data_IF_806448966920
#
_entry.id   IF_806448966920
#
_cell.length_a   1.000
_cell.length_b   1.000
_cell.length_c   1.000
_cell.angle_alpha   90.00
_cell.angle_beta   90.00
_cell.angle_gamma   90.00
#
_symmetry.space_group_name_H-M   'P 1'
#
loop_
_entity.id
_entity.type
_entity.pdbx_description
1 polymer ?
#
# COMPACT_ATOMS: atom_id res chain seq x y z
N UNK A 1 20.66 -16.45 98.31
CA UNK A 1 20.07 -14.78 98.54
C UNK A 1 19.89 -13.83 98.27
N UNK A 2 18.68 -13.21 98.55
CA UNK A 2 17.75 -13.04 97.82
C UNK A 2 17.36 -11.57 97.45
N UNK A 3 15.92 -11.21 96.47
CA UNK A 3 15.64 -10.77 96.63
C UNK A 3 15.27 -10.08 95.57
N UNK A 4 13.64 -10.45 95.81
CA UNK A 4 12.08 -9.61 95.59
C UNK A 4 11.34 -8.52 94.25
N UNK A 5 10.46 -9.05 93.65
CA UNK A 5 9.42 -8.72 93.24
C UNK A 5 9.21 -7.21 92.72
N UNK A 6 8.59 -6.96 91.62
CA UNK A 6 7.32 -6.02 91.79
C UNK A 6 6.56 -6.29 90.25
N UNK A 7 5.64 -6.53 90.22
CA UNK A 7 4.48 -6.48 89.58
C UNK A 7 4.41 -5.14 88.90
N UNK A 8 4.05 -4.72 88.01
CA UNK A 8 2.90 -3.96 87.25
C UNK A 8 1.97 -4.20 86.15
N UNK A 9 0.86 -4.19 86.15
CA UNK A 9 0.07 -4.65 85.14
C UNK A 9 -0.35 -3.26 84.48
N UNK A 10 0.04 -2.77 83.38
CA UNK A 10 -0.64 -2.00 82.44
C UNK A 10 -1.59 -2.03 81.23
N UNK A 11 -2.85 -2.18 81.18
CA UNK A 11 -3.63 -2.69 79.91
C UNK A 11 -3.26 -1.73 79.45
N UNK A 12 -3.29 -1.57 78.05
CA UNK A 12 -3.58 -0.89 76.76
C UNK A 12 -4.25 -1.12 75.87
N UNK A 13 -5.33 -0.90 75.30
CA UNK A 13 -6.33 -1.09 74.40
C UNK A 13 -5.46 -1.03 72.86
N UNK A 14 -5.86 -2.07 72.05
CA UNK A 14 -6.05 -2.39 70.83
C UNK A 14 -6.36 -0.61 69.89
N UNK A 15 -5.84 -0.89 68.92
CA UNK A 15 -6.38 0.06 67.81
C UNK A 15 -5.85 -0.57 66.69
N UNK A 16 -6.76 -1.40 66.30
CA UNK A 16 -6.94 -2.10 64.85
C UNK A 16 -6.71 -0.88 63.75
N UNK A 17 -5.90 -0.65 62.96
CA UNK A 17 -5.86 -0.01 61.79
C UNK A 17 -5.80 -0.36 60.84
N UNK A 18 -7.14 -0.76 60.23
CA UNK A 18 -7.23 -1.63 59.01
C UNK A 18 -6.39 -1.05 57.45
N UNK A 19 -5.62 -0.65 57.44
CA UNK A 19 -5.00 -0.40 56.24
C UNK A 19 -5.52 -1.10 54.80
N UNK A 20 -6.31 -0.15 54.29
CA UNK A 20 -7.26 -0.53 53.11
C UNK A 20 -5.56 -0.54 52.01
N UNK A 21 -5.36 -1.32 51.34
CA UNK A 21 -4.43 -1.84 50.30
C UNK A 21 -5.13 -0.87 49.17
N UNK A 22 -5.12 -0.28 48.77
CA UNK A 22 -6.07 0.42 47.06
C UNK A 22 -4.73 -0.13 46.25
N UNK A 23 -5.55 -1.56 45.54
CA UNK A 23 -4.99 -2.38 44.13
C UNK A 23 -5.28 -1.64 43.41
N UNK A 24 -4.23 -0.05 43.24
CA UNK A 24 -4.14 0.17 41.84
C UNK A 24 -3.97 -1.11 40.95
N UNK A 25 -5.13 -1.56 40.25
CA UNK A 25 -5.02 -1.93 38.95
C UNK A 25 -4.14 -1.11 37.63
N UNK A 26 -3.50 -0.95 37.81
CA UNK A 26 -2.53 -0.85 36.31
C UNK A 26 -3.07 -1.58 35.55
N UNK A 27 -4.00 -1.04 34.32
CA UNK A 27 -4.61 -0.67 33.49
C UNK A 27 -3.26 -1.02 32.50
N UNK A 28 -2.73 -1.77 31.84
CA UNK A 28 -1.56 -2.22 31.35
C UNK A 28 -2.27 -2.54 29.98
N UNK A 29 -2.17 -1.04 29.35
CA UNK A 29 -2.89 -1.40 28.02
C UNK A 29 -1.50 -1.68 27.51
N UNK A 30 -1.78 -2.87 26.97
CA UNK A 30 -0.66 -3.61 25.63
C UNK A 30 -0.86 -2.59 24.24
N UNK A 31 0.76 -2.57 24.56
CA UNK A 31 1.07 -1.62 23.36
C UNK A 31 0.00 -1.71 22.04
N UNK A 32 -0.22 -0.81 21.45
CA UNK A 32 -0.84 -1.06 20.19
C UNK A 32 -0.07 -2.13 19.06
N UNK A 33 -1.33 -2.86 18.36
CA UNK A 33 -0.30 -3.87 17.84
C UNK A 33 0.20 -2.90 16.29
N UNK A 34 1.43 -3.53 16.02
CA UNK A 34 2.18 -2.69 15.15
C UNK A 34 2.57 -4.21 13.88
N UNK A 35 2.16 -3.57 12.49
CA UNK A 35 2.24 -3.78 10.78
C UNK A 35 4.01 -3.17 9.91
N UNK A 36 4.62 -4.03 9.61
CA UNK A 36 5.27 -3.91 8.43
C UNK A 36 4.05 -3.95 7.29
N UNK A 37 4.48 -2.48 7.05
CA UNK A 37 3.50 -2.36 5.24
C UNK A 37 4.56 -1.92 4.45
N UNK A 38 4.15 -3.43 3.25
CA UNK A 38 5.21 -2.99 2.23
C UNK A 38 4.44 -2.02 1.13
N UNK A 39 5.34 -0.96 0.58
CA UNK A 39 4.72 0.17 -0.49
C UNK A 39 6.35 0.22 -1.05
N UNK A 40 5.91 0.48 -2.40
CA UNK A 40 7.01 0.91 -3.34
C UNK A 40 7.88 2.13 -3.56
N UNK A 41 8.43 1.95 -4.19
CA UNK A 41 9.59 3.14 -3.96
C UNK A 41 9.25 4.33 -5.71
N UNK A 42 8.61 3.72 -6.25
CA UNK A 42 8.64 3.82 -7.62
C UNK A 42 7.28 4.63 -8.57
N UNK A 43 6.07 4.44 -7.42
CA UNK A 43 4.89 4.68 -8.13
C UNK A 43 4.06 6.24 -7.66
N UNK A 44 4.98 7.02 -8.00
CA UNK A 44 4.20 8.17 -7.60
C UNK A 44 3.26 8.45 -8.60
N UNK A 45 2.01 9.13 -7.98
CA UNK A 45 1.67 9.37 -6.75
C UNK A 45 0.92 8.87 -5.85
N UNK A 46 1.13 7.63 -5.93
CA UNK A 46 0.69 6.29 -5.08
C UNK A 46 1.61 6.07 -3.84
N UNK A 47 2.89 5.87 -4.20
CA UNK A 47 4.14 5.61 -3.56
C UNK A 47 5.38 5.50 -4.52
N UNK A 48 6.53 6.21 -3.41
CA UNK A 48 7.56 6.70 -3.72
C UNK A 48 8.71 7.25 -2.85
N UNK A 49 9.94 6.82 -3.15
CA UNK A 49 10.75 7.47 -2.05
C UNK A 49 11.14 8.71 -2.27
N UNK A 50 11.24 9.28 -1.08
CA UNK A 50 11.48 10.95 -0.88
C UNK A 50 12.55 10.92 -0.64
N UNK A 51 13.40 11.13 -1.34
CA UNK A 51 15.58 11.12 -1.38
C UNK A 51 15.31 12.18 -0.37
N UNK A 52 14.79 13.44 0.25
CA UNK A 52 15.21 14.17 1.21
C UNK A 52 14.82 13.64 2.27
N UNK A 53 13.77 12.97 2.76
CA UNK A 53 13.39 12.67 4.01
C UNK A 53 13.88 11.25 4.25
N UNK A 54 14.47 10.71 2.96
CA UNK A 54 14.64 8.97 2.77
C UNK A 54 13.20 7.93 3.14
N UNK A 55 12.33 8.52 3.29
CA UNK A 55 10.85 7.58 3.47
C UNK A 55 10.46 7.75 2.05
N UNK A 56 9.36 6.42 2.19
CA UNK A 56 8.23 6.31 1.75
C UNK A 56 7.08 7.05 1.15
N UNK A 57 6.75 7.97 0.46
CA UNK A 57 5.44 8.84 0.94
C UNK A 57 4.47 8.32 -0.77
N UNK A 58 3.68 9.08 0.03
CA UNK A 58 2.39 8.65 -1.78
C UNK A 58 1.30 8.33 -1.12
N UNK A 59 -0.12 8.86 -1.58
CA UNK A 59 -1.90 8.33 -1.58
C UNK A 59 -1.57 7.17 -0.85
N UNK A 60 -1.30 6.46 -1.09
CA UNK A 60 -1.24 5.03 -0.69
C UNK A 60 -0.57 4.96 1.01
N UNK A 61 0.26 5.59 1.61
CA UNK A 61 1.23 5.56 2.52
C UNK A 61 0.10 6.63 3.27
N UNK A 62 -0.22 7.96 2.85
CA UNK A 62 -1.02 8.56 3.28
C UNK A 62 -2.85 7.84 3.96
N UNK A 63 -3.58 7.24 3.37
CA UNK A 63 -4.30 5.80 3.38
C UNK A 63 -3.52 4.72 4.26
N UNK A 64 -2.80 4.23 4.18
CA UNK A 64 -2.69 3.26 4.97
C UNK A 64 -2.19 4.12 6.91
N UNK A 65 -1.59 5.13 6.72
CA UNK A 65 -1.72 6.34 8.08
C UNK A 65 -3.18 6.80 8.30
N UNK A 66 -4.08 7.02 7.94
CA UNK A 66 -4.99 6.92 8.11
C UNK A 66 -5.86 5.55 8.82
N UNK A 67 -5.70 4.66 7.98
CA UNK A 67 -6.57 3.58 8.27
C UNK A 67 -5.80 2.81 9.86
N UNK A 68 -4.38 3.22 9.82
CA UNK A 68 -3.88 2.72 11.16
C UNK A 68 -3.90 3.29 12.55
N UNK A 69 -4.56 4.71 12.09
CA UNK A 69 -4.95 5.47 13.09
C UNK A 69 -6.50 5.49 13.37
N UNK A 70 -7.51 5.20 12.62
CA UNK A 70 -8.79 4.86 12.50
C UNK A 70 -8.91 3.38 13.16
N UNK A 71 -7.87 2.34 12.94
CA UNK A 71 -8.09 0.96 13.53
C UNK A 71 -7.46 0.91 14.47
N UNK A 72 -6.53 1.68 15.38
CA UNK A 72 -5.81 1.81 16.33
C UNK A 72 -4.78 1.20 16.28
N UNK A 73 -3.41 0.72 15.70
CA UNK A 73 -2.79 0.17 15.29
C UNK A 73 -1.20 0.97 14.46
N UNK A 74 0.09 0.60 14.66
CA UNK A 74 0.74 1.40 13.98
C UNK A 74 1.40 0.89 13.08
N UNK A 75 1.77 1.62 11.99
CA UNK A 75 2.25 0.87 10.24
C UNK A 75 3.38 1.37 10.11
N UNK A 76 4.42 0.63 10.15
CA UNK A 76 6.04 0.67 9.47
C UNK A 76 6.13 0.28 8.17
N UNK A 77 5.95 1.66 7.11
CA UNK A 77 6.18 1.35 5.95
C UNK A 77 7.35 1.20 5.75
N UNK A 78 7.93 0.09 4.68
CA UNK A 78 8.79 -0.57 4.38
C UNK A 78 9.27 -0.75 2.75
N UNK A 79 10.39 -0.33 2.01
CA UNK A 79 10.77 -0.57 0.98
C UNK A 79 10.12 -1.43 0.59
N UNK A 80 9.97 -2.33 -0.91
CA UNK A 80 9.67 -3.48 -1.41
C UNK A 80 9.21 -2.93 -2.89
N UNK A 81 10.42 -3.89 -3.60
CA UNK A 81 9.67 -3.67 -5.18
C UNK A 81 8.56 -4.16 -5.52
N UNK A 82 7.65 -3.98 -6.54
CA UNK A 82 6.49 -4.33 -6.87
C UNK A 82 6.32 -5.76 -6.90
N UNK A 83 7.17 -6.48 -7.52
CA UNK A 83 6.78 -8.22 -7.88
C UNK A 83 7.53 -8.65 -6.66
N UNK A 84 8.17 -8.07 -5.85
CA UNK A 84 8.23 -8.85 -4.70
C UNK A 84 7.55 -8.88 -3.40
N UNK A 85 6.21 -7.79 -3.59
CA UNK A 85 5.23 -7.34 -2.64
C UNK A 85 4.20 -8.73 -1.79
N UNK A 86 3.86 -9.25 -3.16
CA UNK A 86 2.94 -10.71 -2.70
C UNK A 86 3.84 -11.87 -1.96
N UNK A 87 5.43 -12.19 -2.75
CA UNK A 87 6.47 -12.86 -1.80
C UNK A 87 6.45 -12.76 -0.73
N UNK A 88 6.57 -11.13 -0.54
CA UNK A 88 7.00 -10.79 0.93
C UNK A 88 6.02 -10.80 2.06
N UNK A 89 4.75 -10.91 1.45
CA UNK A 89 3.28 -10.98 2.29
C UNK A 89 3.33 -12.36 2.86
N UNK A 90 3.66 -13.06 1.65
CA UNK A 90 3.47 -14.54 2.08
C UNK A 90 4.36 -15.25 2.84
N UNK A 91 5.44 -15.16 2.74
CA UNK A 91 6.46 -15.02 3.60
C UNK A 91 6.59 -14.72 5.06
N UNK A 92 5.47 -13.57 5.41
CA UNK A 92 5.73 -13.16 6.76
C UNK A 92 6.62 -12.18 6.93
N UNK A 93 7.55 -11.41 5.80
CA UNK A 93 8.25 -10.34 5.76
C UNK A 93 7.78 -8.78 5.83
N UNK A 94 6.45 -8.92 5.61
CA UNK A 94 5.85 -7.97 5.64
C UNK A 94 4.19 -8.49 6.17
N UNK A 95 3.42 -7.47 6.50
CA UNK A 95 2.17 -8.18 6.84
C UNK A 95 0.43 -7.28 6.33
N UNK A 96 1.72 -6.42 5.72
CA UNK A 96 0.06 -5.23 4.88
C UNK A 96 0.60 -5.22 3.65
N UNK A 97 0.47 -4.80 2.18
CA UNK A 97 0.75 -4.64 1.07
C UNK A 97 -0.16 -2.74 1.01
N UNK A 98 0.24 -1.52 0.91
CA UNK A 98 -0.03 -0.27 0.30
C UNK A 98 0.51 0.15 -0.86
N UNK A 99 0.23 -0.59 -1.76
CA UNK A 99 1.55 -0.38 -3.08
C UNK A 99 0.64 0.03 -4.46
N UNK A 100 -0.75 0.14 -3.92
CA UNK A 100 -1.98 0.53 -5.89
C UNK A 100 -2.08 -1.30 -5.99
N UNK A 101 -2.28 -1.91 -5.00
CA UNK A 101 -2.07 -2.88 -5.96
C UNK A 101 -3.51 -3.04 -6.77
N UNK A 102 -3.57 -3.48 -7.88
CA UNK A 102 -5.29 -3.82 -8.22
C UNK A 102 -5.66 -5.40 -7.82
N UNK A 103 -6.81 -5.51 -7.55
CA UNK A 103 -7.43 -6.70 -7.20
C UNK A 103 -7.75 -7.45 -8.37
N UNK A 104 -7.43 -8.60 -8.37
CA UNK A 104 -7.76 -9.52 -9.05
C UNK A 104 -8.04 -10.84 -8.74
N UNK A 105 -8.92 -11.87 -9.86
CA UNK A 105 -8.97 -13.14 -9.20
C UNK A 105 -8.16 -14.21 -8.89
N UNK A 106 -7.10 -13.90 -10.23
CA UNK A 106 -5.76 -14.65 -9.83
C UNK A 106 -4.82 -14.56 -8.25
N UNK A 107 -4.61 -13.56 -8.14
CA UNK A 107 -4.50 -12.75 -6.83
C UNK A 107 -4.61 -13.47 -5.50
N UNK A 108 -6.36 -13.17 -5.77
CA UNK A 108 -7.36 -13.56 -4.51
C UNK A 108 -6.98 -15.39 -4.48
N UNK A 109 -6.60 -15.67 -4.90
CA UNK A 109 -6.17 -17.00 -4.61
C UNK A 109 -5.04 -17.54 -3.58
N UNK A 110 -4.14 -16.33 -3.40
CA UNK A 110 -2.93 -16.06 -2.75
C UNK A 110 -3.17 -15.47 -1.68
N UNK A 111 -3.73 -14.43 -2.05
CA UNK A 111 -3.72 -13.31 -0.56
C UNK A 111 -5.16 -12.36 -0.84
N UNK A 112 -5.63 -12.14 0.63
CA UNK A 112 -7.15 -11.65 0.69
C UNK A 112 -7.11 -9.68 0.43
N UNK A 113 -8.15 -9.42 0.05
CA UNK A 113 -8.14 -7.88 -0.54
C UNK A 113 -9.17 -7.21 0.52
N UNK A 114 -8.69 -5.78 1.18
CA UNK A 114 -9.35 -4.87 1.41
C UNK A 114 -10.50 -4.68 0.73
N UNK A 115 -11.71 -3.45 1.02
CA UNK A 115 -12.63 -3.10 0.45
C UNK A 115 -11.78 -2.08 -0.77
N UNK A 116 -11.86 -1.24 -1.64
CA UNK A 116 -11.37 -0.42 -2.54
C UNK A 116 -11.42 0.95 -1.70
N UNK A 117 -10.01 1.51 -2.22
CA UNK A 117 -9.56 2.73 -1.63
C UNK A 117 -9.53 3.61 -2.60
N UNK A 118 -9.19 3.07 -3.96
CA UNK A 118 -9.26 3.75 -5.57
C UNK A 118 -9.57 2.97 -6.69
N UNK A 119 -9.83 2.95 -7.57
CA UNK A 119 -10.16 2.63 -8.57
C UNK A 119 -9.35 3.15 -10.50
N UNK A 120 -8.69 2.49 -10.94
CA UNK A 120 -8.33 2.94 -12.14
C UNK A 120 -8.14 2.02 -13.17
N UNK A 121 -8.03 2.15 -14.48
CA UNK A 121 -7.71 1.40 -15.67
C UNK A 121 -6.54 1.71 -15.96
N UNK A 122 -5.88 0.86 -17.27
CA UNK A 122 -4.52 0.67 -17.61
C UNK A 122 -4.46 2.21 -18.56
N UNK A 123 -3.27 2.76 -19.28
CA UNK A 123 -3.15 3.93 -20.02
C UNK A 123 -1.83 3.17 -21.06
N UNK A 124 -2.00 3.31 -22.21
CA UNK A 124 -0.99 3.21 -23.24
C UNK A 124 -0.37 4.39 -23.64
N UNK A 125 0.74 4.27 -23.18
CA UNK A 125 2.37 5.20 -23.16
C UNK A 125 2.28 5.22 -24.34
N UNK A 126 3.05 5.85 -25.51
CA UNK A 126 3.37 5.89 -26.88
C UNK A 126 4.75 7.40 -26.89
N UNK A 127 5.31 6.81 -28.08
CA UNK A 127 6.44 8.32 -28.02
C UNK A 127 5.39 9.46 -28.48
N UNK A 128 5.76 10.63 -28.18
CA UNK A 128 5.10 12.00 -28.34
C UNK A 128 5.18 12.39 -29.64
N UNK A 129 5.65 12.00 -30.63
CA UNK A 129 6.16 12.46 -32.04
C UNK A 129 5.22 11.59 -32.83
N UNK A 130 4.63 10.16 -31.88
CA UNK A 130 3.94 9.11 -32.76
C UNK A 130 2.74 9.47 -33.27
N UNK A 131 1.99 9.45 -34.46
CA UNK A 131 1.31 10.02 -34.78
C UNK A 131 -0.18 9.19 -34.93
N UNK A 132 0.15 7.71 -35.11
CA UNK A 132 -0.85 6.94 -35.02
C UNK A 132 -1.94 6.89 -33.74
N UNK A 133 -3.14 6.82 -34.17
CA UNK A 133 -4.07 6.64 -32.88
C UNK A 133 -3.98 4.91 -33.15
N UNK A 134 -4.51 4.91 -31.76
CA UNK A 134 -4.16 3.59 -30.95
C UNK A 134 -5.40 3.61 -30.09
N UNK A 135 -6.40 2.56 -30.39
CA UNK A 135 -7.90 2.14 -29.77
C UNK A 135 -8.02 1.40 -29.05
N UNK A 136 -6.87 0.45 -29.43
CA UNK A 136 -6.89 -0.84 -28.55
C UNK A 136 -5.67 -1.76 -28.57
N UNK A 137 -5.01 -2.74 -28.03
CA UNK A 137 -3.66 -3.34 -28.02
C UNK A 137 -3.82 -4.26 -29.10
N UNK A 138 -5.02 -4.38 -30.09
CA UNK A 138 -4.72 -4.81 -31.09
C UNK A 138 -3.76 -4.10 -32.43
N UNK A 139 -3.83 -2.72 -31.85
CA UNK A 139 -3.24 -1.93 -33.12
C UNK A 139 -1.35 -2.17 -32.87
N UNK A 140 -1.32 -2.93 -31.95
CA UNK A 140 0.25 -2.81 -31.75
C UNK A 140 0.62 -4.54 -31.75
N UNK A 141 -0.43 -5.25 -32.90
CA UNK A 141 0.42 -6.46 -33.74
C UNK A 141 1.39 -6.69 -33.84
N UNK A 142 2.79 -7.45 -33.43
CA UNK A 142 3.56 -7.53 -34.12
C UNK A 142 4.84 -6.56 -33.41
N UNK A 143 4.55 -5.84 -32.98
CA UNK A 143 5.09 -4.90 -32.16
C UNK A 143 6.03 -4.92 -30.79
N UNK A 144 7.18 -3.94 -30.39
CA UNK A 144 7.73 -4.58 -28.90
C UNK A 144 7.33 -3.96 -28.28
N UNK A 145 6.68 -4.14 -27.01
CA UNK A 145 5.95 -3.64 -25.86
C UNK A 145 6.06 -3.84 -24.59
N UNK A 146 6.38 -2.75 -23.80
CA UNK A 146 6.70 -2.85 -22.30
C UNK A 146 5.40 -2.98 -21.61
N UNK A 147 6.00 -3.10 -19.91
CA UNK A 147 5.08 -2.79 -18.99
C UNK A 147 5.66 -3.78 -17.98
N UNK A 148 5.37 -3.09 -16.27
CA UNK A 148 5.87 -3.31 -15.19
C UNK A 148 6.55 -4.87 -14.79
N UNK A 149 7.26 -5.48 -14.53
CA UNK A 149 7.27 -6.89 -14.05
C UNK A 149 5.87 -7.08 -12.96
N UNK A 150 5.43 -8.11 -12.74
CA UNK A 150 4.47 -8.87 -11.67
C UNK A 150 3.22 -7.75 -11.92
N UNK A 151 3.17 -6.34 -12.77
CA UNK A 151 1.60 -6.03 -12.56
C UNK A 151 0.96 -7.00 -13.81
N UNK A 152 -0.47 -6.53 -13.28
CA UNK A 152 -1.39 -7.06 -14.42
C UNK A 152 -1.72 -7.07 -15.66
N UNK A 153 -0.35 -5.75 -15.90
CA UNK A 153 -0.74 -4.72 -17.23
C UNK A 153 0.16 -5.77 -18.28
N UNK A 154 1.41 -6.14 -17.80
CA UNK A 154 2.17 -7.30 -18.23
C UNK A 154 2.03 -8.77 -18.63
N UNK A 155 1.40 -9.36 -17.41
CA UNK A 155 0.26 -10.20 -18.00
C UNK A 155 -0.63 -10.25 -18.84
N UNK A 156 -1.30 -8.92 -19.07
CA UNK A 156 -1.81 -8.79 -20.08
C UNK A 156 -1.69 -9.50 -21.33
N UNK A 157 -0.47 -7.89 -21.53
CA UNK A 157 0.63 -8.01 -22.54
C UNK A 157 1.14 -9.50 -23.31
N UNK A 158 1.47 -10.35 -22.15
CA UNK A 158 1.75 -11.67 -22.51
C UNK A 158 0.95 -12.84 -22.83
N UNK A 159 -0.37 -12.46 -22.06
CA UNK A 159 -1.69 -13.39 -22.30
C UNK A 159 -2.23 -12.96 -23.83
N UNK A 160 -2.39 -11.73 -24.10
CA UNK A 160 -2.59 -11.52 -25.65
C UNK A 160 -2.01 -12.15 -26.59
N UNK A 161 -0.74 -12.68 -26.64
CA UNK A 161 0.80 -13.45 -27.39
C UNK A 161 0.46 -12.72 -28.86
N UNK A 162 -0.09 -11.56 -29.14
CA UNK A 162 0.19 -10.66 -30.31
C UNK A 162 1.43 -9.96 -30.61
N UNK A 163 2.51 -9.80 -29.88
CA UNK A 163 3.69 -9.05 -30.00
C UNK A 163 4.47 -9.61 -30.48
N UNK A 164 5.02 -9.21 -31.49
CA UNK A 164 6.53 -9.49 -31.21
C UNK A 164 7.41 -9.85 -30.00
N UNK A 165 7.36 -9.30 -29.05
CA UNK A 165 8.10 -9.31 -27.84
C UNK A 165 7.91 -8.31 -26.79
N UNK A 166 7.48 -8.65 -25.48
CA UNK A 166 7.10 -8.22 -24.45
C UNK A 166 7.86 -7.71 -23.28
N UNK A 167 8.11 -6.55 -23.31
CA UNK A 167 9.76 -6.39 -22.11
C UNK A 167 9.28 -6.35 -20.68
N UNK A 168 9.47 -6.59 -20.09
CA UNK A 168 9.46 -6.54 -18.59
C UNK A 168 10.60 -5.34 -18.01
N UNK A 169 10.34 -4.70 -17.21
CA UNK A 169 10.97 -3.04 -16.22
C UNK A 169 10.63 -3.25 -15.17
N UNK A 170 11.29 -2.52 -13.87
CA UNK A 170 11.64 -2.68 -12.94
C UNK A 170 10.47 -1.82 -12.22
N UNK A 171 10.32 -0.57 -13.01
CA UNK A 171 9.50 0.11 -12.75
C UNK A 171 8.80 1.26 -14.58
N UNK A 172 7.99 2.12 -13.81
CA UNK A 172 7.16 2.43 -15.46
C UNK A 172 8.49 3.51 -15.49
N UNK A 173 9.32 4.05 -14.84
CA UNK A 173 10.33 4.96 -15.64
C UNK A 173 10.81 4.46 -16.33
N UNK A 174 11.71 3.27 -16.21
CA UNK A 174 12.95 2.77 -16.90
C UNK A 174 11.97 2.24 -18.27
N UNK A 175 10.52 1.45 -18.41
CA UNK A 175 9.98 1.44 -19.43
C UNK A 175 9.80 2.61 -20.20
N UNK A 176 9.51 3.71 -19.46
CA UNK A 176 8.80 5.07 -20.44
C UNK A 176 10.09 5.89 -21.11
N UNK A 177 11.90 5.19 -20.44
CA UNK A 177 12.99 5.88 -20.91
C UNK A 177 13.17 4.97 -22.12
N UNK A 178 12.87 3.56 -22.11
CA UNK A 178 13.39 2.83 -23.14
C UNK A 178 12.04 3.20 -24.40
N UNK A 179 11.00 3.26 -24.27
CA UNK A 179 10.12 4.45 -24.95
C UNK A 179 10.38 5.42 -25.58
N UNK A 180 11.03 6.24 -24.81
CA UNK A 180 11.50 7.72 -25.72
C UNK A 180 12.29 7.38 -26.51
N UNK A 181 13.50 6.37 -26.14
CA UNK A 181 14.67 5.85 -27.00
C UNK A 181 14.48 5.09 -28.19
N UNK A 182 13.32 4.60 -28.34
CA UNK A 182 12.56 4.19 -29.30
C UNK A 182 12.36 2.39 -29.57
N UNK A 183 13.45 1.79 -28.09
CA UNK A 183 13.94 0.52 -27.64
C UNK A 183 12.21 -0.52 -27.73
N UNK A 184 11.28 0.21 -27.32
CA UNK A 184 9.89 -0.67 -27.34
C UNK A 184 8.57 0.74 -28.13
N UNK A 185 7.68 0.33 -28.92
CA UNK A 185 6.73 0.95 -29.20
C UNK A 185 5.89 1.35 -28.52
N UNK A 186 5.63 0.94 -27.67
CA UNK A 186 4.38 1.39 -26.44
C UNK A 186 4.74 0.75 -25.04
N UNK A 187 4.53 1.32 -24.58
CA UNK A 187 4.25 0.44 -22.68
C UNK A 187 2.88 0.81 -22.09
N UNK A 188 2.69 0.02 -21.39
CA UNK A 188 1.27 -0.35 -20.72
C UNK A 188 1.40 -0.57 -19.09
N UNK A 189 0.81 0.60 -18.67
CA UNK A 189 0.75 0.87 -16.97
C UNK A 189 -0.58 1.55 -16.68
N UNK A 190 0.00 1.78 -15.22
CA UNK A 190 -0.99 2.33 -14.49
C UNK A 190 -1.46 3.92 -14.74
N UNK A 191 -2.64 4.44 -14.98
CA UNK A 191 -3.24 5.07 -15.97
C UNK A 191 -2.42 6.55 -15.21
N UNK A 192 -3.27 6.83 -13.68
CA UNK A 192 -2.45 8.11 -12.69
C UNK A 192 -1.40 8.03 -12.78
N UNK A 193 -0.40 7.10 -12.49
CA UNK A 193 0.85 7.41 -12.54
C UNK A 193 1.47 7.92 -13.65
N UNK A 194 1.23 7.63 -14.86
CA UNK A 194 1.85 7.65 -16.40
C UNK A 194 1.61 9.24 -16.72
N UNK A 195 0.17 9.45 -16.35
CA UNK A 195 -0.52 10.70 -16.48
C UNK A 195 0.09 11.92 -15.58
N UNK A 196 0.05 11.75 -14.17
CA UNK A 196 1.02 12.20 -13.09
C UNK A 196 2.58 12.71 -13.89
N UNK A 197 3.17 11.50 -13.96
CA UNK A 197 4.62 11.98 -14.55
C UNK A 197 4.38 12.82 -15.40
N UNK A 198 3.50 12.44 -16.44
CA UNK A 198 3.76 13.40 -17.69
C UNK A 198 3.30 15.00 -17.73
N UNK A 199 2.21 15.11 -16.53
CA UNK A 199 2.20 16.36 -15.76
C UNK A 199 3.25 17.19 -15.05
N UNK A 200 3.97 16.56 -14.66
CA UNK A 200 4.92 16.76 -13.80
C UNK A 200 6.14 16.83 -14.86
N UNK A 201 6.07 16.85 -15.88
CA UNK A 201 7.41 17.05 -17.28
C UNK A 201 8.46 16.14 -16.46
N UNK A 202 8.33 14.86 -15.95
CA UNK A 202 8.91 13.92 -15.44
C UNK A 202 9.34 12.65 -16.45
N UNK A 203 8.21 12.58 -17.06
CA UNK A 203 7.92 11.75 -18.43
C UNK A 203 8.00 12.20 -19.74
N UNK A 204 9.12 12.70 -20.31
CA UNK A 204 9.43 13.40 -21.25
C UNK A 204 9.74 12.54 -22.77
N UNK A 205 9.49 13.14 -24.05
CA UNK A 205 9.22 12.76 -24.96
C UNK A 205 8.19 11.49 -25.67
N UNK A 206 6.93 11.54 -24.32
CA UNK A 206 6.38 10.26 -24.79
C UNK A 206 4.81 11.02 -24.27
N UNK A 207 3.50 10.41 -24.66
CA UNK A 207 2.33 10.80 -24.26
C UNK A 207 1.62 9.59 -24.50
N UNK A 208 0.33 9.78 -23.42
CA UNK A 208 -0.73 9.02 -23.30
C UNK A 208 -1.45 9.12 -24.76
N UNK A 209 -1.66 7.44 -25.27
CA UNK A 209 -2.57 7.45 -26.28
C UNK A 209 -3.86 8.06 -26.02
N UNK A 210 -4.65 9.04 -26.84
CA UNK A 210 -6.04 9.50 -26.46
C UNK A 210 -6.91 8.42 -26.39
N UNK A 211 -6.33 8.17 -27.66
CA UNK A 211 -7.77 6.96 -28.47
C UNK A 211 -7.74 6.01 -27.43
N UNK A 212 -6.62 5.75 -26.74
CA UNK A 212 -6.77 4.27 -26.08
C UNK A 212 -7.97 4.10 -25.12
N UNK A 213 -8.76 2.72 -24.94
CA UNK A 213 -9.71 2.92 -23.99
C UNK A 213 -9.18 1.77 -23.12
N UNK A 214 -8.97 1.76 -21.79
CA UNK A 214 -8.44 0.48 -21.15
C UNK A 214 -9.46 -0.61 -21.46
N UNK A 215 -9.11 -2.30 -20.93
CA UNK A 215 -9.64 -3.48 -21.64
C UNK A 215 -10.24 -3.38 -19.75
N UNK A 216 -9.82 -2.56 -18.89
CA UNK A 216 -10.53 -2.81 -17.55
C UNK A 216 -10.36 -2.02 -16.35
N UNK A 217 -11.14 -1.51 -15.81
CA UNK A 217 -11.10 -0.55 -14.31
C UNK A 217 -10.88 -1.85 -13.16
N UNK A 218 -9.89 -1.70 -12.43
CA UNK A 218 -9.32 -2.66 -11.28
C UNK A 218 -9.53 -1.74 -10.10
N UNK A 219 -10.17 -2.70 -8.96
CA UNK A 219 -10.17 -1.62 -7.47
C UNK A 219 -8.54 -1.92 -6.94
N UNK A 220 -8.24 -0.65 -6.60
CA UNK A 220 -6.85 -0.87 -5.75
C UNK A 220 -7.33 -0.79 -4.59
N UNK A 221 -6.99 -2.30 -3.88
CA UNK A 221 -6.83 -2.65 -2.23
C UNK A 221 -5.88 -2.18 -1.47
N UNK A 222 -5.81 -2.46 -0.12
CA UNK A 222 -4.81 -3.13 1.05
C UNK A 222 -4.98 -4.22 0.74
N UNK A 223 -3.73 -5.25 1.22
CA UNK A 223 -3.73 -6.77 1.13
C UNK A 223 -3.01 -7.08 2.32
N UNK A 224 -3.78 -8.08 2.87
CA UNK A 224 -3.75 -8.89 3.58
C UNK A 224 -3.23 -10.78 3.33
N UNK A 225 -2.20 -10.82 3.96
CA UNK A 225 -2.03 -13.06 4.04
C UNK A 225 -3.51 -13.55 3.39
N UNK A 226 -3.98 -14.77 2.57
CA UNK A 226 -4.77 -15.68 2.72
C UNK A 226 -5.13 -15.93 3.96
N UNK A 227 -6.51 -15.95 4.54
CA UNK A 227 -6.81 -16.22 5.55
C UNK A 227 -6.95 -15.43 6.67
N UNK A 228 -6.45 -14.10 7.09
CA UNK A 228 -6.13 -13.31 7.99
C UNK A 228 -7.24 -12.28 7.89
N UNK A 229 -8.23 -13.42 7.98
CA UNK A 229 -9.80 -12.32 8.13
C UNK A 229 -9.86 -11.40 9.69
N UNK A 230 -8.80 -11.22 10.33
CA UNK A 230 -9.02 -10.77 11.68
C UNK A 230 -8.27 -9.45 10.80
N UNK A 231 -6.74 -9.54 10.82
CA UNK A 231 -6.97 -7.87 9.89
C UNK A 231 -7.39 -7.50 8.67
N UNK A 232 -8.10 -7.92 7.88
CA UNK A 232 -9.00 -7.69 7.18
C UNK A 232 -9.69 -6.82 7.23
N UNK A 233 -10.77 -7.72 8.41
CA UNK A 233 -12.07 -6.72 9.09
C UNK A 233 -11.77 -5.84 9.83
N UNK A 234 -10.45 -5.62 10.17
CA UNK A 234 -9.89 -4.15 11.00
C UNK A 234 -9.57 -3.21 9.91
N UNK A 235 -9.12 -3.64 8.77
CA UNK A 235 -8.88 -2.66 7.68
C UNK A 235 -10.14 -2.25 7.28
N UNK A 236 -11.08 -3.12 6.67
CA UNK A 236 -12.71 -2.52 6.46
C UNK A 236 -12.94 -1.72 7.14
N UNK A 237 -13.46 -1.94 8.36
CA UNK A 237 -13.89 -0.72 9.73
C UNK A 237 -13.38 0.20 8.84
N UNK A 238 -12.18 0.11 9.16
CA UNK A 238 -11.15 2.00 9.22
C UNK A 238 -11.50 2.24 7.69
N UNK A 239 -11.45 1.76 6.78
CA UNK A 239 -11.63 2.19 5.47
C UNK A 239 -13.29 2.74 5.38
N UNK A 240 -14.45 1.72 5.91
CA UNK A 240 -15.30 2.67 6.11
C UNK A 240 -15.25 3.86 6.87
N UNK A 241 -14.40 4.02 7.87
CA UNK A 241 -14.44 5.32 8.94
C UNK A 241 -13.96 6.51 7.63
N UNK A 242 -12.69 6.35 6.95
CA UNK A 242 -12.16 7.40 6.57
C UNK A 242 -12.85 7.27 5.50
N UNK A 243 -14.03 6.51 4.78
CA UNK A 243 -14.47 7.29 3.56
C UNK A 243 -15.79 7.69 4.18
N UNK A 244 -16.48 7.64 5.28
CA UNK A 244 -17.57 8.30 5.56
C UNK A 244 -17.04 9.76 6.29
N UNK A 245 -16.30 10.24 6.92
CA UNK A 245 -15.82 11.41 7.08
C UNK A 245 -15.31 12.60 6.51
N UNK A 246 -14.78 11.56 5.07
CA UNK A 246 -14.17 12.56 3.90
C UNK A 246 -12.68 12.42 3.96
N UNK A 247 -12.26 11.52 4.92
CA UNK A 247 -10.44 11.94 5.18
C UNK A 247 -10.02 11.19 3.54
N UNK A 248 -10.39 10.37 3.23
CA UNK A 248 -9.92 9.42 2.01
C UNK A 248 -10.01 10.42 0.62
N UNK A 249 -11.16 10.59 0.61
CA UNK A 249 -11.20 12.03 -0.52
C UNK A 249 -10.05 13.52 -0.47
N UNK A 250 -9.96 13.87 0.50
CA UNK A 250 -9.39 14.52 1.13
C UNK A 250 -7.50 14.27 0.41
N UNK A 251 -7.15 13.22 0.82
CA UNK A 251 -6.28 12.44 0.53
C UNK A 251 -5.44 12.13 -1.25
N UNK A 252 -6.99 11.90 -1.49
CA UNK A 252 -6.89 11.80 -2.74
C UNK A 252 -6.76 12.84 -3.70
N UNK A 253 -7.55 14.12 -3.63
CA UNK A 253 -7.36 15.49 -3.57
C UNK A 253 -5.60 15.98 -3.22
N UNK A 254 -5.32 15.77 -2.45
CA UNK A 254 -3.87 16.33 -1.94
C UNK A 254 -2.81 16.05 -3.23
N UNK A 255 -2.99 14.49 -3.44
CA UNK A 255 -2.18 13.70 -4.58
C UNK A 255 -2.78 14.12 -6.31
N UNK A 256 -3.39 15.01 -6.15
CA UNK A 256 -4.16 15.54 -7.63
C UNK A 256 -4.35 14.19 -8.10
N UNK A 257 -5.12 13.13 -7.97
CA UNK A 257 -5.85 12.37 -8.88
C UNK A 257 -7.39 11.53 -8.33
#
# INVERSE_FOLDING_TARGET
MPGFVRRVLHLALGLCAAGAVAQAAAQGGSAPASYNVGATPTGIPFTFLDVKSNSIQGMMVDTMQAVAKAAGFQAHVQQTSFAALIPSLTSSKIDIISAAMLKTAARQQVVDFSDAVYSYGEGLIVKADDAKAYVSLDDLKGEVVGAQVGTVFYDLLQKKGIFREVRSYDSVADMTRDLALGRIKAGLGDQPIIAYQIRQHSFQGVKLAESYKPSNVGDVCLVVRKGDTETLARLNKAIATIKADGTLAQIVKKWGI
#
